data_IF_603418252189
#
_entry.id   IF_603418252189
#
_cell.length_a   1.000
_cell.length_b   1.000
_cell.length_c   1.000
_cell.angle_alpha   90.00
_cell.angle_beta   90.00
_cell.angle_gamma   90.00
#
_symmetry.space_group_name_H-M   'P 1'
#
loop_
_entity.id
_entity.type
_entity.pdbx_description
1 polymer ?
#
# COMPACT_ATOMS: atom_id res chain seq x y z
N UNK A 1 -31.75 -36.89 36.01
CA UNK A 1 -31.72 -36.48 34.77
C UNK A 1 -31.45 -34.75 34.50
N UNK A 2 -30.12 -35.23 33.97
CA UNK A 2 -29.21 -33.96 34.41
C UNK A 2 -28.76 -33.71 33.12
N UNK A 3 -29.16 -33.53 31.72
CA UNK A 3 -28.02 -33.23 30.85
C UNK A 3 -28.03 -31.62 30.94
N UNK A 4 -27.18 -31.30 31.04
CA UNK A 4 -26.43 -30.03 31.48
C UNK A 4 -25.78 -29.91 30.00
N UNK A 5 -26.22 -27.81 29.59
CA UNK A 5 -26.12 -26.95 28.59
C UNK A 5 -24.54 -27.30 28.01
N UNK A 6 -23.55 -28.44 28.54
CA UNK A 6 -22.82 -28.10 27.40
C UNK A 6 -21.70 -27.77 25.87
N UNK A 7 -22.98 -27.85 25.13
CA UNK A 7 -23.13 -26.70 23.73
C UNK A 7 -23.11 -25.73 24.05
N UNK A 8 -23.93 -24.87 25.22
CA UNK A 8 -24.17 -23.79 25.22
C UNK A 8 -22.91 -22.75 25.25
N UNK A 9 -21.92 -23.41 26.52
CA UNK A 9 -20.93 -22.79 27.19
C UNK A 9 -19.59 -23.06 26.09
N UNK A 10 -19.59 -24.13 25.62
CA UNK A 10 -18.78 -24.09 24.33
C UNK A 10 -18.73 -23.31 23.00
N UNK A 11 -19.97 -23.11 23.27
CA UNK A 11 -20.27 -22.13 21.78
C UNK A 11 -20.13 -20.56 22.02
N UNK A 12 -20.14 -19.73 23.40
CA UNK A 12 -19.58 -18.56 23.88
C UNK A 12 -18.36 -18.82 23.91
N UNK A 13 -17.57 -19.85 24.80
CA UNK A 13 -16.48 -19.65 24.92
C UNK A 13 -15.46 -19.81 23.61
N UNK A 14 -16.05 -20.19 22.06
CA UNK A 14 -15.04 -20.06 21.06
C UNK A 14 -15.65 -18.83 20.74
N UNK A 15 -16.67 -18.17 20.68
CA UNK A 15 -16.68 -16.72 20.43
C UNK A 15 -16.38 -15.83 20.83
N UNK A 16 -16.06 -16.40 22.49
CA UNK A 16 -14.74 -15.28 23.26
C UNK A 16 -13.80 -15.54 22.76
N UNK A 17 -12.86 -16.86 22.35
CA UNK A 17 -12.06 -16.56 22.04
C UNK A 17 -11.55 -16.16 20.50
N UNK A 18 -12.57 -16.24 20.08
CA UNK A 18 -12.35 -15.83 18.44
C UNK A 18 -12.34 -14.55 18.15
N UNK A 19 -13.30 -13.61 19.06
CA UNK A 19 -13.52 -12.19 19.56
C UNK A 19 -12.39 -11.30 19.96
N UNK A 20 -11.78 -12.47 21.22
CA UNK A 20 -9.90 -12.22 21.67
C UNK A 20 -9.03 -12.54 21.10
N UNK A 21 -8.97 -13.02 19.81
CA UNK A 21 -7.67 -13.58 19.15
C UNK A 21 -7.18 -11.94 18.30
N UNK A 22 -7.86 -11.48 17.69
CA UNK A 22 -7.45 -10.45 16.68
C UNK A 22 -7.45 -8.86 18.02
N UNK A 23 -7.95 -9.20 19.07
CA UNK A 23 -7.77 -7.72 19.48
C UNK A 23 -6.35 -7.58 20.72
N UNK A 24 -5.32 -8.04 19.86
CA UNK A 24 -4.65 -8.22 21.23
C UNK A 24 -3.33 -7.06 20.09
N UNK A 25 -2.61 -6.36 21.21
CA UNK A 25 -2.43 -4.90 21.02
C UNK A 25 -1.06 -5.51 20.66
N UNK A 26 -0.32 -6.16 20.92
CA UNK A 26 1.03 -7.16 20.06
C UNK A 26 0.63 -7.37 18.61
N UNK A 27 -0.39 -8.24 18.52
CA UNK A 27 -0.76 -8.66 17.06
C UNK A 27 -1.31 -7.47 15.80
N UNK A 28 -1.70 -6.55 16.67
CA UNK A 28 -2.15 -5.23 15.69
C UNK A 28 -0.19 -4.96 14.91
N UNK A 29 0.59 -4.76 16.28
CA UNK A 29 1.32 -3.97 16.03
C UNK A 29 2.30 -5.38 14.82
N UNK A 30 1.86 -6.24 15.09
CA UNK A 30 3.22 -7.05 14.16
C UNK A 30 2.84 -6.84 13.08
N UNK A 31 1.32 -7.04 12.88
CA UNK A 31 0.30 -7.07 11.35
C UNK A 31 0.84 -5.56 10.94
N UNK A 32 0.50 -4.36 11.71
CA UNK A 32 0.97 -3.28 11.20
C UNK A 32 2.17 -3.01 10.37
N UNK A 33 3.42 -3.77 10.92
CA UNK A 33 4.57 -3.81 10.52
C UNK A 33 5.04 -3.94 9.63
N UNK A 34 4.08 -5.79 9.18
CA UNK A 34 4.23 -6.51 7.91
C UNK A 34 3.50 -5.66 7.03
N UNK A 35 2.06 -4.96 7.14
CA UNK A 35 1.33 -4.30 5.73
C UNK A 35 2.51 -2.88 5.45
N UNK A 36 2.74 -2.48 6.12
CA UNK A 36 3.93 -1.59 6.51
C UNK A 36 5.20 -1.84 4.84
N UNK A 37 6.02 -2.90 5.47
CA UNK A 37 6.68 -3.59 5.12
C UNK A 37 6.35 -4.21 3.53
N UNK A 38 5.70 -4.86 3.22
CA UNK A 38 5.03 -5.06 1.77
C UNK A 38 4.42 -3.71 1.22
N UNK A 39 4.08 -2.62 1.39
CA UNK A 39 3.54 -1.59 1.42
C UNK A 39 4.67 -0.70 0.72
N UNK A 40 5.88 -0.64 1.67
CA UNK A 40 7.35 0.00 1.12
C UNK A 40 7.74 -0.84 -0.02
N UNK A 41 8.11 -1.76 -0.23
CA UNK A 41 8.33 -2.90 -1.44
C UNK A 41 7.45 -2.77 -2.37
N UNK A 42 6.23 -2.52 -2.57
CA UNK A 42 4.90 -2.47 -3.58
C UNK A 42 5.40 -0.97 -3.95
N UNK A 43 5.22 0.11 -3.13
CA UNK A 43 5.51 1.22 -3.56
C UNK A 43 6.76 1.30 -3.92
N UNK A 44 7.83 1.35 -3.47
CA UNK A 44 9.30 1.60 -4.53
C UNK A 44 9.37 0.47 -5.73
N UNK A 45 8.48 -0.71 -6.02
CA UNK A 45 7.94 -0.93 -7.64
C UNK A 45 7.38 -0.32 -8.01
N UNK A 46 6.24 0.51 -7.63
CA UNK A 46 5.05 1.62 -8.64
C UNK A 46 6.03 3.04 -9.05
N UNK A 47 6.92 3.62 -7.98
CA UNK A 47 7.67 4.33 -8.72
C UNK A 47 8.75 4.03 -9.53
N UNK A 48 9.58 3.21 -9.46
CA UNK A 48 10.32 1.90 -10.85
C UNK A 48 9.60 2.19 -12.20
N UNK A 49 8.27 1.74 -11.94
CA UNK A 49 7.55 1.24 -13.43
C UNK A 49 6.94 2.46 -13.75
N UNK A 50 6.88 3.69 -12.74
CA UNK A 50 6.53 5.13 -13.33
C UNK A 50 7.77 5.94 -14.09
N UNK A 51 9.10 5.62 -13.65
CA UNK A 51 9.74 6.12 -13.88
C UNK A 51 10.15 5.89 -15.03
N UNK A 52 10.10 4.00 -14.99
CA UNK A 52 10.74 3.65 -16.96
C UNK A 52 9.33 4.25 -17.77
N UNK A 53 8.17 4.33 -17.52
CA UNK A 53 7.38 5.09 -18.39
C UNK A 53 7.80 6.07 -19.06
N UNK A 54 7.98 7.59 -18.22
CA UNK A 54 8.55 8.28 -18.35
C UNK A 54 10.12 8.66 -19.12
N UNK A 55 10.75 7.52 -18.51
CA UNK A 55 12.26 7.57 -19.09
C UNK A 55 11.87 6.71 -20.51
N UNK A 56 10.50 5.72 -20.95
CA UNK A 56 10.94 5.35 -21.98
C UNK A 56 11.62 3.91 -22.03
N UNK A 57 11.90 3.87 -20.42
CA UNK A 57 13.49 2.91 -20.38
C UNK A 57 12.84 1.15 -20.92
N UNK A 58 13.47 0.25 -21.00
CA UNK A 58 13.05 -1.37 -20.99
C UNK A 58 12.33 -1.52 -19.52
N UNK A 59 11.93 -2.42 -19.40
CA UNK A 59 10.96 -3.29 -18.45
C UNK A 59 12.17 -3.49 -17.65
N UNK A 60 11.36 -3.14 -16.24
CA UNK A 60 12.46 -3.08 -14.90
C UNK A 60 12.57 -4.67 -14.43
N UNK A 61 13.30 -4.82 -13.91
CA UNK A 61 12.98 -6.36 -12.67
C UNK A 61 13.06 -6.19 -11.58
N UNK A 62 11.90 -7.33 -10.95
CA UNK A 62 11.22 -6.96 -9.92
C UNK A 62 12.41 -7.08 -8.42
N UNK A 63 13.51 -6.54 -8.37
CA UNK A 63 14.20 -6.39 -7.54
C UNK A 63 13.91 -5.10 -6.69
N UNK A 64 13.06 -4.23 -5.45
CA UNK A 64 12.89 -2.93 -5.10
C UNK A 64 14.61 -2.43 -4.68
N UNK A 65 14.76 -1.34 -5.26
CA UNK A 65 16.14 -0.65 -5.27
C UNK A 65 15.11 0.04 -3.79
N UNK A 66 16.08 -0.16 -2.94
CA UNK A 66 15.99 0.64 -1.51
C UNK A 66 16.71 2.10 -1.87
N UNK A 67 17.34 2.54 -2.72
CA UNK A 67 17.83 3.85 -3.49
C UNK A 67 16.82 4.55 -3.85
N UNK A 68 15.61 4.33 -3.99
CA UNK A 68 14.31 4.94 -4.22
C UNK A 68 13.75 5.46 -3.55
N UNK A 69 14.02 5.11 -1.70
CA UNK A 69 13.20 5.91 -0.92
C UNK A 69 14.41 6.77 -0.35
N UNK A 70 15.33 7.35 -1.34
CA UNK A 70 16.61 8.30 -0.82
C UNK A 70 16.51 9.51 -1.90
N UNK A 71 15.48 8.81 -3.37
CA UNK A 71 15.52 9.62 -4.27
C UNK A 71 14.80 11.41 -3.75
N UNK A 72 14.07 11.49 -3.24
CA UNK A 72 13.33 12.72 -2.73
C UNK A 72 14.65 13.57 -2.10
N UNK A 73 15.50 13.19 -1.22
CA UNK A 73 16.43 13.87 -0.85
C UNK A 73 17.83 14.24 -1.76
N UNK A 74 18.10 13.24 -2.33
CA UNK A 74 19.01 12.95 -3.84
C UNK A 74 18.27 14.28 -4.95
N UNK A 75 17.14 14.32 -5.02
CA UNK A 75 16.39 15.74 -5.90
C UNK A 75 16.68 17.05 -5.37
N UNK A 76 16.61 17.10 -4.01
CA UNK A 76 16.72 18.40 -3.19
C UNK A 76 17.91 19.04 -3.64
N UNK A 77 19.13 18.17 -3.03
CA UNK A 77 20.33 18.19 -3.13
C UNK A 77 21.12 18.58 -4.51
N UNK A 78 20.18 17.84 -5.99
CA UNK A 78 20.65 18.27 -6.98
C UNK A 78 21.35 17.38 -7.12
N UNK A 79 21.55 16.27 -6.41
CA UNK A 79 22.71 15.03 -7.10
C UNK A 79 21.91 14.20 -7.98
N UNK A 80 20.90 14.16 -8.47
CA UNK A 80 20.23 13.34 -9.79
C UNK A 80 20.65 14.64 -11.70
N UNK A 81 20.89 13.57 -11.92
CA UNK A 81 20.95 14.35 -13.57
C UNK A 81 19.39 14.79 -13.72
N UNK A 82 19.50 15.71 -15.01
CA UNK A 82 17.97 16.05 -14.92
C UNK A 82 17.48 15.01 -15.47
N UNK A 83 17.62 13.56 -16.31
CA UNK A 83 16.69 13.18 -16.84
C UNK A 83 15.85 12.41 -15.55
N UNK A 84 17.18 11.71 -14.02
CA UNK A 84 16.29 11.28 -13.49
C UNK A 84 15.56 12.02 -12.26
N UNK A 85 15.92 13.14 -12.38
CA UNK A 85 14.79 14.34 -11.92
C UNK A 85 13.57 14.23 -12.11
N UNK A 86 13.67 13.97 -13.60
CA UNK A 86 12.26 14.28 -14.06
C UNK A 86 11.61 12.67 -13.39
N UNK A 87 11.97 11.85 -13.77
CA UNK A 87 11.70 10.78 -13.61
C UNK A 87 11.44 10.27 -11.96
N UNK A 88 11.90 10.97 -11.18
CA UNK A 88 11.89 10.84 -9.70
C UNK A 88 10.34 12.16 -9.62
N UNK A 89 10.80 13.38 -9.76
CA UNK A 89 9.24 13.92 -9.73
C UNK A 89 8.16 13.39 -10.54
N UNK A 90 8.18 12.77 -11.01
CA UNK A 90 6.75 11.86 -11.83
C UNK A 90 6.32 10.44 -10.77
N UNK A 91 7.57 9.70 -10.39
CA UNK A 91 7.09 8.13 -10.09
C UNK A 91 6.55 9.28 -8.29
N UNK A 92 7.40 9.57 -7.89
CA UNK A 92 6.86 10.55 -6.41
C UNK A 92 5.92 11.91 -6.18
N UNK A 93 5.57 12.22 -7.44
CA UNK A 93 4.60 12.49 -7.66
C UNK A 93 3.32 12.17 -7.87
N UNK A 94 3.22 11.49 -8.47
CA UNK A 94 2.01 10.30 -9.06
C UNK A 94 1.89 9.62 -7.60
N UNK A 95 2.51 9.41 -6.36
CA UNK A 95 2.07 8.73 -5.22
C UNK A 95 1.85 10.10 -4.18
N UNK A 96 2.73 11.18 -4.23
CA UNK A 96 2.03 12.23 -3.56
C UNK A 96 0.67 12.70 -3.67
N UNK A 97 0.39 12.64 -5.43
CA UNK A 97 -0.83 13.28 -6.01
C UNK A 97 -2.11 11.91 -5.30
N UNK A 98 -2.31 10.75 -5.42
CA UNK A 98 -2.73 10.03 -4.96
C UNK A 98 -2.85 10.08 -3.47
N UNK A 99 -1.87 10.13 -2.44
CA UNK A 99 -2.13 10.39 -0.96
C UNK A 99 -3.12 11.17 -1.16
N UNK A 100 -2.92 13.02 -2.01
CA UNK A 100 -3.91 13.50 -1.46
C UNK A 100 -4.82 13.62 -2.15
N UNK A 101 -5.23 12.71 -3.20
CA UNK A 101 -6.57 12.06 -3.17
C UNK A 101 -7.56 11.54 -2.22
N UNK A 102 -6.83 10.01 -1.41
CA UNK A 102 -7.37 9.45 -0.75
C UNK A 102 -7.17 10.38 0.67
N UNK A 103 -6.59 11.13 0.94
CA UNK A 103 -6.66 12.13 2.52
C UNK A 103 -8.12 12.88 1.81
N UNK A 104 -8.07 13.71 0.57
CA UNK A 104 -9.28 14.38 0.05
C UNK A 104 -10.65 14.09 0.25
N UNK A 105 -10.75 13.27 -0.40
CA UNK A 105 -12.08 12.36 -0.37
C UNK A 105 -12.21 12.03 0.99
N UNK A 106 -11.78 11.99 2.11
CA UNK A 106 -12.21 11.39 3.20
C UNK A 106 -12.86 13.34 3.68
N UNK A 107 -11.34 13.89 3.86
CA UNK A 107 -11.55 15.49 4.31
C UNK A 107 -12.45 16.13 3.58
N UNK A 108 -12.74 16.26 2.71
CA UNK A 108 -13.61 17.14 2.05
C UNK A 108 -14.86 16.63 1.47
N UNK A 109 -16.21 17.57 1.36
CA UNK A 109 -17.41 17.41 1.44
C UNK A 109 -18.16 17.79 0.76
N UNK A 110 -19.05 17.09 -0.26
CA UNK A 110 -19.67 17.39 -1.33
C UNK A 110 -18.87 17.05 -2.82
N UNK A 111 -18.96 17.99 -3.75
CA UNK A 111 -18.59 17.83 -4.95
C UNK A 111 -17.03 17.37 -5.33
N UNK A 112 -16.22 18.14 -4.32
CA UNK A 112 -14.83 18.01 -4.46
C UNK A 112 -14.37 16.55 -3.71
N UNK A 113 -15.44 16.11 -2.74
CA UNK A 113 -14.75 14.57 -2.40
C UNK A 113 -15.12 13.98 -3.50
N UNK A 114 -16.01 13.82 -4.55
CA UNK A 114 -16.17 13.11 -5.76
C UNK A 114 -15.30 13.00 -6.64
N UNK A 115 -14.22 14.27 -6.87
CA UNK A 115 -13.17 14.56 -7.14
C UNK A 115 -12.14 13.93 -7.00
N UNK A 116 -11.48 14.36 -5.96
CA UNK A 116 -10.79 13.15 -4.88
C UNK A 116 -11.05 11.52 -5.36
N UNK A 117 -11.94 11.36 -4.81
CA UNK A 117 -12.58 9.68 -5.23
C UNK A 117 -11.98 9.50 -6.63
N UNK A 118 -12.34 10.18 -7.74
CA UNK A 118 -12.16 10.04 -9.35
C UNK A 118 -10.73 10.07 -9.41
N UNK A 119 -10.03 11.03 -8.86
CA UNK A 119 -8.47 11.28 -9.08
C UNK A 119 -7.41 9.74 -8.54
N UNK A 120 -8.26 9.57 -7.47
CA UNK A 120 -7.27 8.07 -6.50
C UNK A 120 -7.87 7.22 -7.57
N UNK A 121 -8.78 6.83 -8.33
CA UNK A 121 -9.29 5.75 -9.23
C UNK A 121 -8.12 5.56 -10.62
N UNK A 122 -8.26 6.82 -11.04
CA UNK A 122 -7.42 6.84 -12.42
C UNK A 122 -5.46 6.75 -11.75
N UNK A 123 -5.34 7.30 -11.01
CA UNK A 123 -3.97 7.02 -10.10
C UNK A 123 -3.78 5.31 -9.80
N UNK A 124 -4.48 4.79 -9.15
CA UNK A 124 -4.98 3.13 -8.85
C UNK A 124 -4.76 2.78 -10.71
N UNK A 125 -5.60 3.35 -11.75
CA UNK A 125 -5.87 2.47 -12.98
C UNK A 125 -4.35 2.95 -13.44
N UNK A 126 -3.53 3.94 -13.66
CA UNK A 126 -2.24 4.42 -13.73
C UNK A 126 -1.05 3.93 -13.47
N UNK A 127 -0.72 3.34 -11.79
CA UNK A 127 -0.04 2.61 -11.36
C UNK A 127 -0.19 1.11 -11.86
N UNK A 128 -1.26 0.52 -11.53
CA UNK A 128 -1.85 -0.73 -12.36
C UNK A 128 -1.35 -0.63 -14.06
N UNK A 129 -1.77 0.21 -14.90
CA UNK A 129 -0.85 -0.13 -16.05
C UNK A 129 0.82 0.10 -16.29
N UNK A 130 0.97 0.85 -15.56
CA UNK A 130 2.12 1.00 -15.66
C UNK A 130 3.18 -0.10 -15.30
N UNK A 131 2.59 -0.92 -14.10
CA UNK A 131 3.33 -2.21 -13.40
C UNK A 131 3.02 -3.38 -14.76
N UNK A 132 1.72 -3.26 -15.07
CA UNK A 132 1.91 -4.35 -16.23
C UNK A 132 2.39 -4.01 -17.47
N UNK A 133 2.60 -2.79 -17.75
CA UNK A 133 3.85 -2.86 -19.00
C UNK A 133 5.29 -2.73 -18.75
N UNK A 134 5.73 -2.25 -17.49
CA UNK A 134 6.69 -2.26 -17.38
C UNK A 134 7.77 -2.96 -16.16
N UNK A 135 6.80 -3.64 -15.72
CA UNK A 135 7.25 -4.31 -14.72
C UNK A 135 7.35 -5.98 -15.39
N UNK A 136 8.77 -6.96 -15.38
CA UNK A 136 8.77 -8.01 -16.07
C UNK A 136 8.53 -9.46 -14.82
N UNK A 137 7.58 -10.01 -15.20
CA UNK A 137 7.03 -11.22 -14.50
C UNK A 137 7.57 -12.75 -15.35
N UNK A 138 8.37 -13.23 -15.21
CA UNK A 138 8.78 -14.57 -16.28
C UNK A 138 7.75 -15.78 -16.32
N UNK A 139 6.46 -15.18 -15.86
CA UNK A 139 5.52 -15.78 -15.59
C UNK A 139 4.04 -15.95 -16.68
N UNK A 140 3.95 -14.91 -17.87
CA UNK A 140 3.37 -14.66 -18.50
C UNK A 140 1.93 -13.94 -18.42
N UNK A 141 1.37 -13.67 -19.54
CA UNK A 141 -0.02 -12.50 -19.28
C UNK A 141 -0.65 -12.14 -18.25
N UNK A 142 -0.82 -13.79 -17.29
CA UNK A 142 -1.80 -13.56 -16.59
C UNK A 142 -1.25 -13.36 -15.04
N UNK A 143 0.31 -13.98 -14.79
CA UNK A 143 0.80 -13.87 -13.47
C UNK A 143 1.61 -12.15 -13.39
N UNK A 144 1.30 -11.66 -14.63
CA UNK A 144 1.78 -10.24 -15.02
C UNK A 144 0.43 -9.30 -14.56
N UNK A 145 -0.56 -9.33 -14.80
CA UNK A 145 -2.18 -9.01 -14.50
C UNK A 145 -2.14 -9.09 -13.55
N UNK A 146 -2.22 -10.58 -12.69
CA UNK A 146 -2.32 -10.84 -11.09
C UNK A 146 -1.15 -9.60 -10.10
N UNK A 147 0.12 -9.82 -10.78
CA UNK A 147 0.76 -8.93 -10.17
C UNK A 147 0.85 -7.64 -10.06
N UNK A 148 0.53 -7.25 -10.89
CA UNK A 148 -0.37 -5.21 -11.19
C UNK A 148 -1.46 -5.15 -10.45
N UNK A 149 -2.12 -6.21 -10.42
CA UNK A 149 -3.41 -6.00 -9.42
C UNK A 149 -2.85 -5.90 -8.08
N UNK A 150 -1.61 -7.04 -7.29
CA UNK A 150 -1.67 -7.08 -6.16
C UNK A 150 -0.82 -5.86 -6.07
N UNK A 151 0.08 -5.71 -6.26
CA UNK A 151 0.74 -4.26 -6.27
C UNK A 151 0.13 -3.22 -6.25
N UNK A 152 -1.09 -2.73 -7.31
CA UNK A 152 -1.96 -1.31 -7.08
C UNK A 152 -3.03 -1.80 -5.78
N UNK A 153 -3.30 -2.80 -5.21
CA UNK A 153 -4.16 -3.04 -4.30
C UNK A 153 -2.98 -2.56 -2.94
N UNK A 154 -1.86 -3.18 -2.98
CA UNK A 154 -0.92 -3.19 -1.37
C UNK A 154 -0.52 -1.78 -1.45
N UNK A 155 -0.48 -0.96 -2.59
CA UNK A 155 -0.06 0.65 -2.58
C UNK A 155 -1.42 1.56 -2.01
N UNK A 156 -2.11 1.04 -2.66
CA UNK A 156 -3.23 1.52 -2.34
C UNK A 156 -4.21 1.45 -0.58
N UNK A 157 -3.93 0.48 -0.20
CA UNK A 157 -4.48 0.13 1.05
C UNK A 157 -3.30 -0.18 2.15
N UNK A 158 -2.62 -0.84 1.87
CA UNK A 158 -1.50 -1.42 3.37
C UNK A 158 -0.83 -0.87 4.01
N UNK A 159 -0.75 0.52 3.01
CA UNK A 159 0.03 1.83 3.90
C UNK A 159 -0.17 2.10 5.29
N UNK A 160 -1.82 2.88 4.97
CA UNK A 160 -2.90 3.58 5.31
C UNK A 160 -3.05 2.22 6.71
N UNK A 161 -4.10 1.21 6.47
CA UNK A 161 -4.22 -0.14 7.36
C UNK A 161 -2.66 -0.26 8.82
N UNK A 162 -1.83 -0.44 7.80
CA UNK A 162 -0.35 -0.93 8.61
C UNK A 162 -0.53 0.31 9.79
N UNK A 163 -0.45 2.00 9.31
CA UNK A 163 -0.39 3.30 10.09
C UNK A 163 -1.54 2.59 11.18
N UNK A 164 -2.63 2.70 10.61
CA UNK A 164 -3.80 2.40 11.25
C UNK A 164 -3.68 1.47 12.98
N UNK A 165 -2.80 0.23 12.41
CA UNK A 165 -2.71 -0.96 13.27
C UNK A 165 -1.94 -0.33 14.59
N UNK A 166 -0.71 0.02 13.81
CA UNK A 166 0.22 0.52 14.60
C UNK A 166 -0.03 2.12 15.42
N UNK A 167 -1.14 2.57 15.27
CA UNK A 167 -1.45 3.43 16.16
C UNK A 167 -2.24 3.33 17.01
N UNK A 168 -3.54 2.23 16.69
CA UNK A 168 -4.19 1.18 17.40
C UNK A 168 -3.39 0.57 18.56
N UNK A 169 -2.17 -0.08 18.20
CA UNK A 169 -1.25 -0.84 18.57
C UNK A 169 -0.66 -0.03 20.05
N UNK A 170 -0.02 0.76 19.81
CA UNK A 170 0.55 1.89 20.50
C UNK A 170 -0.47 2.24 21.77
N UNK A 171 -1.48 3.09 21.34
CA UNK A 171 -2.51 3.62 22.24
C UNK A 171 -3.45 2.67 23.04
N UNK A 172 -3.39 1.17 22.76
CA UNK A 172 -3.91 0.40 23.62
C UNK A 172 -2.74 -0.52 24.43
N UNK A 173 -1.41 -0.28 24.13
CA UNK A 173 -0.47 -0.74 24.75
C UNK A 173 0.00 0.45 26.19
N UNK A 174 -0.30 1.73 26.00
CA UNK A 174 -0.15 3.08 26.91
C UNK A 174 -1.06 2.63 28.00
N UNK A 175 -2.28 2.13 28.19
CA UNK A 175 -3.26 1.72 29.05
C UNK A 175 -3.05 0.75 30.30
#
# INVERSE_FOLDING_TARGET
>A
MAGHNVRGTVGHAATYLAHNRGNVPILKGLLGVVLIGFWLLALMLQIQTSEAFILKSAVISFAPDWGILLQPVQLLHGELSMNMAKAVMWGWGVELVYLVCVIGEVAVQGRLGGWFKTGAFILVAFNFWTDFNYGNLPSGMGGQLGFAAITSFIVAFFGLIGINLLWTAITEWGR
#
